data_IF_472416463866
#
_entry.id   IF_472416463866
#
_cell.length_a   1.000
_cell.length_b   1.000
_cell.length_c   1.000
_cell.angle_alpha   90.00
_cell.angle_beta   90.00
_cell.angle_gamma   90.00
#
_symmetry.space_group_name_H-M   'P 1'
#
loop_
_entity.id
_entity.type
_entity.pdbx_description
1 polymer ?
#
# COMPACT_ATOMS: atom_id res chain seq x y z
N UNK A 1 29.30 4.93 22.25
CA UNK A 1 28.26 5.36 22.13
C UNK A 1 27.71 4.88 20.79
N UNK A 2 26.59 4.00 21.05
CA UNK A 2 26.16 3.01 19.41
C UNK A 2 25.26 4.57 19.26
N UNK A 3 25.99 4.36 17.73
CA UNK A 3 25.24 5.26 16.51
C UNK A 3 23.97 4.85 17.04
N UNK A 4 22.81 5.69 17.07
CA UNK A 4 22.12 5.70 16.15
C UNK A 4 21.52 5.24 15.09
N UNK A 5 20.39 3.86 14.94
CA UNK A 5 20.48 3.71 13.54
C UNK A 5 19.45 4.51 13.34
N UNK A 6 19.92 5.18 11.60
CA UNK A 6 18.65 6.07 11.72
C UNK A 6 17.56 5.00 10.93
N UNK A 7 16.52 5.09 10.90
CA UNK A 7 15.16 4.74 11.00
C UNK A 7 15.07 4.10 9.22
N UNK A 8 14.65 2.79 9.04
CA UNK A 8 14.35 2.84 7.61
C UNK A 8 13.66 3.64 7.01
N UNK A 9 14.11 4.06 5.84
CA UNK A 9 13.09 4.74 4.64
C UNK A 9 11.82 4.29 4.56
N UNK A 10 10.93 4.86 4.84
CA UNK A 10 9.65 4.59 4.63
C UNK A 10 9.28 3.99 3.17
N UNK A 11 8.16 3.00 3.20
CA UNK A 11 8.13 1.82 1.62
C UNK A 11 7.32 3.13 0.59
N UNK A 12 6.26 3.46 0.96
CA UNK A 12 5.38 3.95 0.09
C UNK A 12 5.85 4.71 -0.50
N UNK A 13 6.25 5.76 0.25
CA UNK A 13 6.70 7.27 -1.15
C UNK A 13 7.74 6.75 -2.15
N UNK A 14 8.61 5.50 -1.59
CA UNK A 14 9.54 4.88 -2.72
C UNK A 14 9.12 4.41 -3.69
N UNK A 15 8.04 3.85 -3.68
CA UNK A 15 7.44 2.72 -4.27
C UNK A 15 6.02 3.32 -5.56
N UNK A 16 5.96 4.59 -4.95
CA UNK A 16 4.72 5.40 -5.19
C UNK A 16 4.41 5.32 -6.75
N UNK A 17 5.70 6.21 -7.72
CA UNK A 17 5.83 6.04 -8.89
C UNK A 17 5.40 5.10 -9.53
N UNK A 18 5.02 3.70 -9.19
CA UNK A 18 4.66 2.73 -9.92
C UNK A 18 3.16 2.49 -9.85
N UNK A 19 2.44 3.47 -8.82
CA UNK A 19 1.27 3.44 -8.70
C UNK A 19 0.30 4.49 -9.66
N UNK A 20 -0.84 4.05 -10.40
CA UNK A 20 -1.66 5.60 -10.85
C UNK A 20 -1.95 6.17 -9.66
N UNK A 21 -2.04 7.58 -9.95
CA UNK A 21 -2.95 8.24 -9.13
C UNK A 21 -3.78 7.92 -8.46
N UNK A 22 -4.80 7.26 -9.29
CA UNK A 22 -6.51 6.71 -8.75
C UNK A 22 -6.22 5.43 -7.91
N UNK A 23 -5.35 4.84 -8.21
CA UNK A 23 -4.80 3.86 -7.18
C UNK A 23 -4.42 4.35 -5.90
N UNK A 24 -3.48 4.99 -5.78
CA UNK A 24 -3.04 5.80 -4.59
C UNK A 24 -3.73 6.36 -4.00
N UNK A 25 -5.11 6.94 -4.80
CA UNK A 25 -5.77 7.83 -3.52
C UNK A 25 -6.91 6.64 -3.01
N UNK A 26 -7.44 5.64 -3.63
CA UNK A 26 -8.22 5.15 -3.71
C UNK A 26 -7.62 3.41 -2.05
N UNK A 27 -6.30 3.81 -2.26
CA UNK A 27 -5.53 2.88 -1.44
C UNK A 27 -5.23 3.90 -0.11
N UNK A 28 -5.48 4.71 -0.21
CA UNK A 28 -5.45 5.81 0.64
C UNK A 28 -6.48 5.51 1.79
N UNK A 29 -7.89 5.67 0.74
CA UNK A 29 -9.30 5.56 1.27
C UNK A 29 -9.36 4.03 2.02
N UNK A 30 -8.77 3.07 1.63
CA UNK A 30 -8.37 1.87 2.44
C UNK A 30 -7.88 2.03 3.47
N UNK A 31 -6.97 2.95 4.13
CA UNK A 31 -6.22 2.92 5.00
C UNK A 31 -7.08 3.77 6.29
N UNK A 32 -7.77 4.77 5.65
CA UNK A 32 -8.81 5.64 6.64
C UNK A 32 -9.94 5.19 6.71
N UNK A 33 -10.36 4.12 6.12
CA UNK A 33 -11.20 3.39 6.54
C UNK A 33 -11.27 2.19 7.49
N UNK A 34 -9.84 1.45 7.57
CA UNK A 34 -9.43 0.61 8.47
C UNK A 34 -10.04 -0.91 7.59
N UNK A 35 -9.70 -0.92 6.55
CA UNK A 35 -9.87 -1.86 5.47
C UNK A 35 -8.74 -2.87 5.57
N UNK A 36 -7.60 -2.60 6.06
CA UNK A 36 -6.65 -3.52 6.27
C UNK A 36 -7.04 -4.35 7.82
N UNK A 37 -7.18 -5.87 7.52
CA UNK A 37 -8.32 -6.51 8.53
C UNK A 37 -6.53 -7.43 9.76
N UNK A 38 -5.69 -7.38 8.83
CA UNK A 38 -4.53 -7.76 9.46
C UNK A 38 -3.47 -7.89 8.45
N UNK A 39 -2.40 -7.90 9.50
CA UNK A 39 -1.01 -7.76 8.59
C UNK A 39 0.24 -8.79 9.26
N UNK A 40 0.61 -9.96 8.66
CA UNK A 40 2.17 -10.34 9.66
C UNK A 40 3.02 -10.45 8.83
N UNK A 41 4.18 -9.99 9.39
CA UNK A 41 5.60 -10.31 9.28
C UNK A 41 6.32 -11.34 9.17
N UNK A 42 6.78 -11.79 8.26
CA UNK A 42 7.58 -13.23 7.48
C UNK A 42 8.18 -12.97 7.32
N UNK A 43 9.11 -13.82 6.02
CA UNK A 43 10.21 -13.72 4.45
C UNK A 43 9.30 -12.60 4.17
N UNK A 44 8.39 -11.45 4.33
CA UNK A 44 7.72 -10.90 3.53
C UNK A 44 6.74 -10.45 4.73
N UNK A 45 5.42 -9.46 4.09
CA UNK A 45 4.04 -8.89 4.73
C UNK A 45 3.05 -9.70 4.15
N UNK A 46 2.43 -10.39 4.94
CA UNK A 46 1.29 -10.98 4.34
C UNK A 46 -0.08 -9.90 4.97
N UNK A 47 -0.74 -9.75 4.26
CA UNK A 47 -2.21 -9.09 4.75
C UNK A 47 -3.49 -9.16 4.03
N UNK A 48 -4.50 -9.15 4.97
CA UNK A 48 -5.43 -9.10 4.45
C UNK A 48 -6.56 -7.81 3.89
N UNK A 49 -7.24 -7.98 2.83
CA UNK A 49 -7.51 -6.09 2.79
C UNK A 49 -9.13 -6.62 2.74
N UNK A 50 -10.14 -5.68 2.82
CA UNK A 50 -11.73 -5.72 2.98
C UNK A 50 -11.61 -4.66 1.44
N UNK A 51 -12.53 -5.32 0.54
CA UNK A 51 -12.68 -5.22 -0.61
C UNK A 51 -14.25 -4.76 -0.73
N UNK A 52 -15.04 -4.44 -2.25
CA UNK A 52 -16.40 -3.76 -1.76
C UNK A 52 -17.34 -5.01 -1.45
N UNK A 53 -18.28 -5.02 -0.50
CA UNK A 53 -19.03 -5.32 0.52
C UNK A 53 -18.29 -6.42 1.47
N UNK A 54 -18.23 -7.56 1.20
CA UNK A 54 -18.05 -8.48 2.38
C UNK A 54 -16.48 -9.20 1.60
N UNK A 55 -16.22 -9.05 0.37
CA UNK A 55 -15.28 -9.80 0.03
C UNK A 55 -13.93 -9.37 0.57
N UNK A 56 -12.88 -10.12 0.40
CA UNK A 56 -12.01 -10.05 1.20
C UNK A 56 -10.75 -10.29 0.45
N UNK A 57 -9.46 -9.70 -0.19
CA UNK A 57 -8.51 -10.23 -0.36
C UNK A 57 -6.93 -10.41 -0.39
N UNK A 58 -6.38 -11.49 -0.42
CA UNK A 58 -4.96 -11.49 0.10
C UNK A 58 -4.25 -10.32 -0.87
N UNK A 59 -3.30 -10.07 0.50
CA UNK A 59 -2.20 -9.36 -0.31
C UNK A 59 -0.45 -10.00 0.47
N UNK A 60 0.02 -10.44 -0.75
CA UNK A 60 1.69 -10.28 -0.47
C UNK A 60 2.56 -9.61 -0.63
N UNK A 61 3.84 -9.36 0.04
CA UNK A 61 4.58 -8.51 -0.59
C UNK A 61 5.63 -8.82 0.09
N UNK A 62 6.82 -8.93 -0.99
CA UNK A 62 8.19 -9.45 -0.57
C UNK A 62 9.35 -9.11 -1.68
N UNK A 63 10.63 -8.82 -0.73
CA UNK A 63 11.94 -8.43 -1.62
C UNK A 63 11.99 -9.84 -2.23
N UNK A 64 12.75 -9.76 -3.88
CA UNK A 64 13.07 -10.84 -4.48
C UNK A 64 14.23 -10.91 -4.22
N UNK A 65 15.47 -10.36 -4.20
CA UNK A 65 17.06 -10.81 -3.58
C UNK A 65 17.17 -9.03 -2.68
N UNK A 66 18.35 -9.14 -1.80
CA UNK A 66 18.87 -8.64 -0.86
C UNK A 66 19.30 -7.08 -1.90
N UNK A 67 20.02 -6.95 -3.00
CA UNK A 67 20.56 -6.38 -3.77
C UNK A 67 19.88 -5.77 -4.73
N UNK A 68 18.72 -6.08 -5.01
CA UNK A 68 18.13 -6.26 -6.56
C UNK A 68 16.25 -4.89 -5.63
N UNK A 69 16.50 -3.87 -6.41
CA UNK A 69 15.58 -2.33 -5.58
C UNK A 69 14.04 -3.03 -6.68
N UNK A 70 13.57 -3.59 -6.19
CA UNK A 70 12.22 -4.48 -6.85
C UNK A 70 11.71 -5.19 -5.27
N UNK A 71 10.37 -4.65 -5.60
CA UNK A 71 9.36 -5.00 -4.65
C UNK A 71 8.26 -6.21 -5.75
N UNK A 72 8.01 -7.64 -4.97
CA UNK A 72 6.98 -8.24 -5.24
C UNK A 72 5.92 -7.95 -4.67
N UNK A 73 4.90 -7.49 -5.11
CA UNK A 73 3.56 -7.48 -4.90
C UNK A 73 2.67 -8.88 -5.48
N UNK A 74 1.79 -9.29 -4.66
CA UNK A 74 0.41 -10.48 -5.04
C UNK A 74 -0.55 -9.88 -4.44
N UNK A 75 -1.97 -10.01 -5.38
CA UNK A 75 -2.73 -9.76 -4.44
C UNK A 75 -3.78 -10.25 -5.47
N UNK A 76 -4.55 -11.37 -4.58
CA UNK A 76 -6.16 -12.45 -5.19
C UNK A 76 -7.10 -11.28 -6.05
N UNK A 77 -7.51 -10.03 -6.02
CA UNK A 77 -8.48 -9.05 -6.51
C UNK A 77 -8.15 -9.22 -8.28
N UNK A 78 -9.26 -9.34 -8.68
CA UNK A 78 -9.65 -9.08 -10.22
C UNK A 78 -8.22 -8.16 -10.95
N UNK A 79 -8.36 -7.01 -10.59
CA UNK A 79 -7.67 -6.18 -11.25
C UNK A 79 -5.69 -6.47 -11.07
N UNK A 80 -5.75 -7.15 -9.94
CA UNK A 80 -3.93 -7.69 -9.69
C UNK A 80 -3.69 -8.74 -10.70
N UNK A 81 -4.75 -9.81 -11.24
CA UNK A 81 -4.65 -11.11 -12.26
C UNK A 81 -4.21 -10.18 -13.61
N UNK A 82 -4.82 -8.70 -13.63
CA UNK A 82 -4.32 -8.18 -14.89
C UNK A 82 -2.76 -8.21 -14.88
N UNK A 83 -2.11 -8.09 -13.46
CA UNK A 83 -0.57 -7.89 -13.88
C UNK A 83 -0.47 -6.43 -13.49
N UNK A 84 -1.70 -5.71 -13.29
CA UNK A 84 -1.26 -4.31 -12.66
C UNK A 84 -1.48 -4.19 -11.24
N UNK A 85 -0.96 -2.79 -10.84
CA UNK A 85 -1.01 -2.73 -8.98
C UNK A 85 -2.13 -2.45 -8.88
N UNK A 86 -2.54 -2.95 -7.48
CA UNK A 86 -4.06 -2.43 -7.31
C UNK A 86 -4.30 -1.81 -6.18
N UNK A 87 -5.38 -0.67 -5.61
CA UNK A 87 -5.50 0.10 -4.50
C UNK A 87 -5.02 -1.12 -3.11
N UNK A 88 -5.15 -2.12 -3.13
CA UNK A 88 -4.92 -2.89 -2.22
C UNK A 88 -3.02 -3.35 -1.50
N UNK A 89 -2.55 -3.31 -2.59
CA UNK A 89 -1.14 -3.43 -2.58
C UNK A 89 -0.33 -1.97 -2.27
N UNK A 90 -0.95 -1.00 -2.51
CA UNK A 90 -0.40 0.10 -2.08
C UNK A 90 -1.12 0.80 -0.78
N UNK A 91 -2.37 0.19 -0.37
CA UNK A 91 -2.85 0.26 1.14
C UNK A 91 -2.15 -0.49 2.46
N UNK A 92 -1.41 -2.06 1.58
CA UNK A 92 -0.43 -2.36 2.34
C UNK A 92 1.18 -1.93 2.86
N UNK A 93 1.27 -1.26 1.14
CA UNK A 93 2.60 -0.49 1.28
C UNK A 93 2.51 0.93 2.48
N UNK A 94 1.39 1.47 2.73
CA UNK A 94 1.08 2.42 3.67
C UNK A 94 0.96 1.73 4.96
N UNK A 95 0.53 0.25 4.83
CA UNK A 95 0.28 -0.48 6.54
C UNK A 95 1.37 -0.65 7.17
N UNK A 96 2.45 -1.23 6.11
CA UNK A 96 3.67 -1.46 6.38
C UNK A 96 4.59 -0.33 7.05
N UNK A 97 3.96 0.85 6.51
CA UNK A 97 4.82 2.29 6.76
C UNK A 97 4.50 2.86 8.71
N UNK A 98 2.93 2.43 8.83
CA UNK A 98 2.51 2.96 9.55
C UNK A 98 2.95 1.76 11.01
N UNK A 99 3.05 0.23 11.03
CA UNK A 99 3.99 -0.62 11.54
C UNK A 99 5.08 -0.44 12.18
N UNK A 100 5.65 0.21 11.19
CA UNK A 100 7.26 0.25 11.15
C UNK A 100 7.56 -0.51 10.55
N UNK A 101 7.35 -1.36 9.73
CA UNK A 101 7.60 -2.45 9.04
C UNK A 101 8.80 -2.24 7.77
N UNK A 102 9.04 -1.23 7.61
CA UNK A 102 9.76 -0.74 6.32
C UNK A 102 11.29 -1.05 6.12
N UNK A 103 11.77 -1.34 6.96
CA UNK A 103 12.90 -1.99 7.84
C UNK A 103 13.48 -3.30 6.98
N UNK A 104 12.66 -4.36 6.62
CA UNK A 104 12.69 -5.41 6.04
C UNK A 104 12.67 -5.19 4.14
N UNK A 105 12.17 -3.84 3.93
CA UNK A 105 12.55 -4.36 2.16
C UNK A 105 13.57 -3.38 1.91
N UNK A 106 14.47 -3.57 0.61
CA UNK A 106 15.56 -3.01 0.31
C UNK A 106 15.54 -1.26 0.94
N UNK A 107 16.59 -0.55 0.86
CA UNK A 107 16.92 0.73 1.36
C UNK A 107 17.11 1.90 0.03
N UNK A 108 16.63 1.28 -1.01
CA UNK A 108 17.00 2.15 -2.65
C UNK A 108 16.07 3.06 -2.52
N UNK A 109 16.21 4.37 -3.06
CA UNK A 109 15.58 5.88 -2.57
C UNK A 109 14.28 5.25 -3.87
N UNK A 110 14.51 5.14 -5.31
CA UNK A 110 13.55 4.50 -5.45
C UNK A 110 12.80 2.87 -5.67
N UNK A 111 11.73 2.75 -5.53
CA UNK A 111 11.45 0.93 -5.94
C UNK A 111 10.63 0.27 -6.97
N UNK A 112 11.01 -0.02 -7.74
CA UNK A 112 10.19 -0.79 -9.56
C UNK A 112 9.19 -1.81 -8.47
N UNK A 113 7.81 -2.36 -8.80
CA UNK A 113 7.24 -2.90 -8.45
C UNK A 113 6.68 -3.53 -9.40
N UNK A 114 7.06 -4.95 -8.81
CA UNK A 114 6.82 -6.51 -9.61
C UNK A 114 5.35 -7.06 -8.69
N UNK A 115 4.27 -6.88 -10.21
CA UNK A 115 3.11 -7.41 -10.22
C UNK A 115 2.71 -9.04 -10.24
N UNK A 116 2.90 -9.88 -9.47
CA UNK A 116 2.36 -11.61 -9.75
C UNK A 116 0.97 -11.79 -9.49
N UNK A 117 0.50 -12.51 -9.90
CA UNK A 117 -0.71 -13.54 -10.24
C UNK A 117 -0.89 -14.51 -9.21
N UNK A 118 0.41 -14.92 -8.55
CA UNK A 118 0.16 -16.14 -7.64
C UNK A 118 0.57 -17.45 -8.06
N UNK A 119 -0.03 -17.48 -9.42
CA UNK A 119 -0.33 -18.66 -10.03
C UNK A 119 1.67 -19.00 -10.34
N UNK A 120 2.14 -19.79 -9.41
CA UNK A 120 3.04 -20.68 -9.61
C UNK A 120 2.57 -21.96 -9.99
N UNK A 121 2.56 -21.99 -11.48
CA UNK A 121 2.21 -23.33 -11.93
C UNK A 121 3.18 -24.16 -11.06
N UNK A 122 2.55 -25.06 -10.20
CA UNK A 122 3.42 -26.73 -10.17
C UNK A 122 3.50 -27.46 -11.37
N UNK A 123 4.44 -26.57 -12.44
CA UNK A 123 4.79 -27.78 -13.33
C UNK A 123 5.44 -29.48 -12.88
N UNK A 124 3.81 -29.84 -12.87
CA UNK A 124 3.80 -31.20 -11.56
C UNK A 124 4.66 -32.07 -13.10
N UNK A 125 5.31 -32.65 -13.21
CA UNK A 125 6.15 -33.32 -14.08
C UNK A 125 5.11 -34.46 -14.35
N UNK A 126 4.32 -34.68 -15.16
CA UNK A 126 3.15 -35.59 -16.05
C UNK A 126 2.10 -35.11 -16.41
N UNK A 127 1.71 -34.30 -16.95
CA UNK A 127 0.16 -34.23 -17.08
C UNK A 127 0.14 -34.16 -18.98
N UNK A 128 -0.22 -35.39 -19.70
CA UNK A 128 -0.17 -35.55 -20.66
C UNK A 128 -2.43 -35.85 -20.97
N UNK A 129 -2.88 -34.07 -20.90
CA UNK A 129 -3.81 -34.23 -20.72
C UNK A 129 -4.29 -33.65 -22.34
N UNK A 130 -5.28 -34.66 -22.39
CA UNK A 130 -5.39 -34.34 -24.45
C UNK A 130 -6.84 -33.56 -23.93
N UNK A 131 -7.77 -33.14 -24.77
CA UNK A 131 -9.40 -32.55 -24.73
C UNK A 131 -9.02 -30.74 -24.58
N UNK A 132 -9.55 -30.35 -25.07
CA UNK A 132 -10.21 -29.88 -26.27
C UNK A 132 -10.48 -28.42 -27.16
N UNK A 133 -10.46 -28.13 -28.05
CA UNK A 133 -11.01 -26.94 -29.02
C UNK A 133 -12.25 -26.62 -27.98
N UNK A 134 -12.61 -25.70 -28.14
CA UNK A 134 -13.86 -24.98 -28.90
C UNK A 134 -13.76 -23.18 -28.29
N UNK A 135 -14.18 -22.34 -29.33
CA UNK A 135 -13.82 -20.97 -29.55
C UNK A 135 -14.82 -20.51 -28.92
N UNK A 136 -15.14 -19.49 -27.87
CA UNK A 136 -15.99 -18.64 -27.58
C UNK A 136 -15.83 -17.40 -27.23
N UNK A 137 -15.82 -16.43 -28.58
CA UNK A 137 -15.66 -14.89 -28.88
C UNK A 137 -17.02 -14.45 -27.78
N UNK A 138 -16.67 -14.19 -26.85
CA UNK A 138 -18.02 -12.99 -26.04
C UNK A 138 -16.88 -11.51 -26.27
N UNK A 139 -17.78 -11.09 -27.31
CA UNK A 139 -18.13 -9.88 -27.94
C UNK A 139 -19.17 -8.81 -26.32
N UNK A 140 -18.41 -8.44 -25.28
CA UNK A 140 -19.05 -7.33 -24.46
C UNK A 140 -18.63 -5.92 -24.34
N UNK A 141 -19.41 -4.88 -24.68
CA UNK A 141 -20.02 -4.04 -24.45
C UNK A 141 -18.87 -2.99 -23.56
N UNK A 142 -19.00 -1.84 -25.00
CA UNK A 142 -17.55 -0.45 -24.45
C UNK A 142 -18.66 0.18 -23.62
N UNK A 143 -18.06 -0.20 -22.24
CA UNK A 143 -18.95 1.05 -21.41
C UNK A 143 -18.78 1.81 -21.03
N UNK A 144 -19.36 2.86 -21.30
CA UNK A 144 -19.47 4.40 -21.82
C UNK A 144 -19.17 5.13 -20.65
N UNK A 145 -18.24 5.27 -19.78
CA UNK A 145 -18.17 5.46 -18.72
C UNK A 145 -18.42 7.10 -18.95
N UNK A 146 -19.95 7.67 -18.08
CA UNK A 146 -19.74 8.90 -17.42
C UNK A 146 -18.82 9.48 -16.56
N UNK A 147 -18.34 10.70 -17.26
CA UNK A 147 -16.82 11.43 -16.52
C UNK A 147 -17.92 12.39 -15.68
N UNK A 148 -18.48 11.61 -14.32
CA UNK A 148 -18.93 12.80 -13.34
C UNK A 148 -18.04 13.91 -13.18
N UNK A 149 -18.17 14.84 -13.48
CA UNK A 149 -17.50 15.94 -13.32
C UNK A 149 -18.08 16.45 -11.53
N UNK A 150 -17.46 16.65 -10.76
CA UNK A 150 -17.34 16.67 -9.34
C UNK A 150 -16.92 17.85 -9.25
N UNK A 151 -17.86 18.96 -8.89
CA UNK A 151 -17.87 20.39 -8.60
C UNK A 151 -16.53 20.35 -7.84
N UNK A 152 -15.70 20.82 -7.50
CA UNK A 152 -14.56 21.07 -6.31
C UNK A 152 -15.02 22.17 -5.50
N UNK A 153 -15.90 21.57 -4.69
CA UNK A 153 -16.36 22.12 -2.78
C UNK A 153 -15.29 22.73 -2.60
N UNK A 154 -14.32 24.07 -2.81
CA UNK A 154 -14.09 25.24 -2.51
C UNK A 154 -14.82 25.28 -1.27
N UNK A 155 -14.60 24.21 0.18
CA UNK A 155 -14.61 24.89 1.29
C UNK A 155 -13.47 25.72 1.97
N UNK A 156 -13.54 27.04 1.77
CA UNK A 156 -12.90 28.01 2.22
C UNK A 156 -13.26 28.07 3.92
N UNK A 157 -12.49 28.68 4.74
CA UNK A 157 -12.86 29.15 6.37
C UNK A 157 -11.97 28.56 7.13
N UNK A 158 -11.68 28.77 7.69
CA UNK A 158 -11.44 29.96 8.26
C UNK A 158 -9.67 30.01 9.01
N UNK A 159 -9.56 31.27 8.99
CA UNK A 159 -8.27 31.54 9.73
C UNK A 159 -8.78 32.16 11.36
N UNK A 160 -7.75 31.50 12.48
CA UNK A 160 -8.39 32.15 13.64
C UNK A 160 -6.85 32.43 14.22
N UNK A 161 -6.09 33.34 14.39
CA UNK A 161 -5.12 33.45 15.14
C UNK A 161 -5.64 33.82 16.64
N UNK A 162 -5.00 32.95 17.61
CA UNK A 162 -4.68 33.27 19.08
C UNK A 162 -3.63 33.56 19.55
N UNK A 163 -2.79 34.25 19.81
CA UNK A 163 -1.53 34.33 20.60
C UNK A 163 -2.11 34.63 22.10
N UNK A 164 -1.67 33.46 22.64
CA UNK A 164 -1.59 34.23 24.22
C UNK A 164 -0.41 33.40 24.74
N UNK A 165 -0.05 34.59 24.36
CA UNK A 165 1.76 34.73 25.82
C UNK A 165 1.45 34.82 26.91
N UNK A 166 1.31 34.25 27.87
CA UNK A 166 1.18 33.98 29.69
C UNK A 166 2.70 33.64 30.21
N UNK A 167 3.59 34.84 30.03
CA UNK A 167 4.82 34.93 30.72
C UNK A 167 3.96 34.64 32.32
N UNK A 168 4.76 33.75 32.94
CA UNK A 168 4.40 33.68 34.57
C UNK A 168 5.74 33.67 35.59
N UNK A 169 6.30 34.48 35.57
CA UNK A 169 7.67 35.01 36.36
C UNK A 169 7.43 34.27 37.82
N UNK A 170 9.07 33.66 37.82
CA UNK A 170 9.05 33.69 39.15
C UNK A 170 8.73 33.34 40.71
N UNK A 171 9.49 32.22 41.11
CA UNK A 171 9.72 32.56 42.76
C UNK A 171 11.19 31.35 42.53
N UNK A 172 12.19 32.52 43.30
CA UNK A 172 13.17 32.08 44.15
C UNK A 172 13.04 31.62 45.40
N UNK A 173 13.32 30.34 45.82
CA UNK A 173 13.94 29.76 46.61
C UNK A 173 15.20 29.27 47.06
N UNK A 174 16.05 30.44 47.41
CA UNK A 174 17.39 30.04 48.14
C UNK A 174 17.38 28.87 49.24
N UNK A 175 17.16 27.99 49.61
CA UNK A 175 17.78 27.09 49.86
C UNK A 175 19.42 26.71 50.96
N UNK A 176 20.39 27.98 51.86
CA UNK A 176 21.29 27.38 51.81
C UNK A 176 20.77 26.42 53.06
N UNK A 177 21.61 25.29 53.07
CA UNK A 177 22.54 25.03 54.34
C UNK A 177 23.54 23.36 54.09
#
# INVERSE_FOLDING_TARGET
MPRAAKSPPALAPRCRDAFAAAVVRRGESCIDHGRVLWLVEGDGVEAEVRGKGRTRYAVSLSAPEPDEPLIRFECDCPKATELEPCEHMWAIALAVDIEGLAGNFPHADVLDVLVSDGHEELLLPGGEGTHGEEEDEDEDEEDEFEEDEFEDEDEDEDEDEDEDDEDEDEDDEDEDE
#
